data_IF_291556605803
#
_entry.id   IF_291556605803
#
_cell.length_a   1.000
_cell.length_b   1.000
_cell.length_c   1.000
_cell.angle_alpha   90.00
_cell.angle_beta   90.00
_cell.angle_gamma   90.00
#
_symmetry.space_group_name_H-M   'P 1'
#
loop_
_entity.id
_entity.type
_entity.pdbx_description
1 polymer ?
#
# COMPACT_ATOMS: atom_id res chain seq x y z
N UNK A 1 18.82 39.22 33.62
CA UNK A 1 18.78 39.04 32.05
C UNK A 1 19.50 37.21 32.40
N UNK A 2 18.13 36.36 32.34
CA UNK A 2 18.55 35.15 31.84
C UNK A 2 17.90 34.84 30.38
N UNK A 3 18.39 34.65 29.45
CA UNK A 3 18.13 34.32 28.41
C UNK A 3 17.54 32.90 28.00
N UNK A 4 16.23 32.77 27.34
CA UNK A 4 15.66 31.83 27.43
C UNK A 4 16.31 30.73 26.56
N UNK A 5 16.51 29.27 26.58
CA UNK A 5 17.01 28.65 25.39
C UNK A 5 16.72 28.04 24.56
N UNK A 6 17.20 28.60 23.32
CA UNK A 6 17.07 28.94 22.01
C UNK A 6 16.77 27.38 21.86
N UNK A 7 15.14 26.95 20.99
CA UNK A 7 14.98 25.72 20.11
C UNK A 7 15.39 25.83 19.09
N UNK A 8 16.54 25.00 18.58
CA UNK A 8 16.82 24.44 17.88
C UNK A 8 15.97 23.76 17.27
N UNK A 9 15.38 23.83 15.86
CA UNK A 9 14.96 23.23 15.13
C UNK A 9 15.33 21.29 14.89
N UNK A 10 14.59 20.67 15.74
CA UNK A 10 14.93 19.61 15.95
C UNK A 10 14.92 19.15 14.38
N UNK A 11 15.79 18.61 13.69
CA UNK A 11 16.04 18.01 12.23
C UNK A 11 15.23 16.74 11.98
N UNK A 12 14.57 16.17 11.68
CA UNK A 12 14.02 15.15 11.28
C UNK A 12 14.52 14.42 10.70
N UNK A 13 15.54 13.34 11.51
CA UNK A 13 16.03 12.31 11.25
C UNK A 13 15.48 11.08 10.14
N UNK A 14 15.30 11.70 8.94
CA UNK A 14 14.25 10.59 8.17
C UNK A 14 14.56 8.92 8.53
N UNK A 15 15.44 8.53 9.17
CA UNK A 15 15.96 7.09 8.95
C UNK A 15 15.07 5.92 9.65
N UNK A 16 14.16 6.45 10.26
CA UNK A 16 12.97 5.58 10.40
C UNK A 16 12.05 5.47 10.45
N UNK A 17 11.45 5.71 9.34
CA UNK A 17 10.36 6.34 8.32
C UNK A 17 9.92 4.80 7.50
N UNK A 18 9.22 3.94 8.07
CA UNK A 18 8.94 2.89 7.04
C UNK A 18 8.51 3.21 5.68
N UNK A 19 8.93 2.76 4.29
CA UNK A 19 9.48 3.65 3.32
C UNK A 19 7.77 3.53 2.92
N UNK A 20 7.16 4.64 2.51
CA UNK A 20 5.47 5.24 2.45
C UNK A 20 5.06 4.26 1.08
N UNK A 21 6.18 3.66 -0.09
CA UNK A 21 5.53 2.69 -1.12
C UNK A 21 6.46 1.79 -1.23
N UNK A 22 6.50 0.61 -1.31
CA UNK A 22 7.01 -0.57 -1.53
C UNK A 22 7.05 -1.53 -2.83
N UNK A 23 7.37 -1.86 -4.17
CA UNK A 23 7.46 -2.16 -5.29
C UNK A 23 7.38 -3.73 -4.67
N UNK A 24 6.60 -4.43 -4.94
CA UNK A 24 6.36 -6.26 -4.74
C UNK A 24 6.49 -6.59 -5.77
N UNK A 25 6.81 -6.57 -6.94
CA UNK A 25 7.33 -7.19 -8.82
C UNK A 25 7.19 -6.26 -9.57
N UNK A 26 8.42 -6.81 -10.62
CA UNK A 26 8.91 -5.99 -11.21
C UNK A 26 9.99 -5.13 -11.04
N UNK A 27 10.20 -3.96 -12.13
CA UNK A 27 11.53 -3.56 -12.05
C UNK A 27 11.22 -2.22 -12.92
N UNK A 28 10.55 -1.19 -12.08
CA UNK A 28 9.85 0.11 -12.96
C UNK A 28 11.00 1.15 -12.78
N UNK A 29 11.35 1.46 -14.26
CA UNK A 29 12.17 2.59 -14.40
C UNK A 29 12.06 3.81 -13.45
N UNK A 30 13.35 4.58 -12.93
CA UNK A 30 13.35 5.67 -12.48
C UNK A 30 11.81 6.50 -12.64
N UNK A 31 12.17 6.59 -13.98
CA UNK A 31 10.58 7.80 -14.65
C UNK A 31 9.57 7.42 -14.39
N UNK A 32 9.22 6.58 -14.27
CA UNK A 32 8.12 5.78 -13.99
C UNK A 32 7.79 5.75 -12.55
N UNK A 33 8.77 5.46 -11.62
CA UNK A 33 8.66 5.98 -10.25
C UNK A 33 8.08 7.18 -9.82
N UNK A 34 8.82 8.19 -10.55
CA UNK A 34 8.31 9.57 -10.51
C UNK A 34 7.32 9.86 -11.45
N UNK A 35 6.91 9.57 -11.98
CA UNK A 35 5.95 9.48 -12.71
C UNK A 35 4.29 9.13 -11.83
N UNK A 36 4.74 7.96 -11.52
CA UNK A 36 3.60 7.08 -10.38
C UNK A 36 3.50 8.19 -8.93
N UNK A 37 4.53 8.67 -8.47
CA UNK A 37 4.44 9.53 -7.26
C UNK A 37 3.98 10.65 -7.38
N UNK A 38 3.95 11.48 -8.29
CA UNK A 38 3.88 12.37 -8.99
C UNK A 38 2.33 12.41 -8.94
N UNK A 39 1.40 11.61 -9.78
CA UNK A 39 0.30 11.43 -9.97
C UNK A 39 -0.45 11.30 -8.40
N UNK A 40 0.18 10.42 -7.73
CA UNK A 40 -0.22 10.13 -6.07
C UNK A 40 -0.24 11.52 -5.26
N UNK A 41 0.43 12.36 -5.37
CA UNK A 41 0.77 13.11 -5.28
C UNK A 41 -0.32 14.22 -5.43
N UNK A 42 -0.49 14.78 -6.53
CA UNK A 42 -1.70 15.14 -7.24
C UNK A 42 -2.89 14.91 -6.52
N UNK A 43 -3.11 13.49 -6.68
CA UNK A 43 -4.39 12.86 -6.24
C UNK A 43 -4.72 13.40 -4.67
N UNK A 44 -3.79 13.45 -3.94
CA UNK A 44 -3.56 13.75 -2.36
C UNK A 44 -3.77 15.46 -2.13
N UNK A 45 -3.52 15.87 -2.75
CA UNK A 45 -3.31 17.59 -3.22
C UNK A 45 -4.93 17.94 -3.42
N UNK A 46 -5.64 17.59 -4.39
CA UNK A 46 -7.37 17.60 -5.00
C UNK A 46 -7.45 17.30 -3.66
N UNK A 47 -7.53 16.09 -2.89
CA UNK A 47 -8.43 15.05 -2.06
C UNK A 47 -8.39 16.24 -0.38
N UNK A 48 -7.13 16.85 -0.24
CA UNK A 48 -6.55 17.67 0.82
C UNK A 48 -7.46 19.21 0.39
N UNK A 49 -7.33 19.63 -0.13
CA UNK A 49 -7.97 20.71 -1.10
C UNK A 49 -9.60 21.35 -1.44
N UNK A 50 -10.09 20.03 -1.56
CA UNK A 50 -11.60 19.70 -1.36
C UNK A 50 -12.69 19.43 0.16
N UNK A 51 -11.57 19.12 1.01
CA UNK A 51 -11.59 18.95 2.42
C UNK A 51 -12.43 17.91 2.84
N UNK A 52 -12.66 17.59 4.47
CA UNK A 52 -13.51 16.30 4.14
C UNK A 52 -14.77 16.02 4.24
N UNK A 53 -14.94 15.14 2.50
CA UNK A 53 -15.84 14.97 2.51
C UNK A 53 -16.01 13.69 2.84
N UNK A 54 -17.15 13.74 3.21
CA UNK A 54 -17.88 12.53 4.13
C UNK A 54 -17.73 11.04 2.93
N UNK A 55 -16.86 10.83 3.29
CA UNK A 55 -16.32 9.24 2.15
C UNK A 55 -17.26 8.37 2.92
N UNK A 56 -18.59 7.82 2.24
CA UNK A 56 -19.51 6.64 3.29
C UNK A 56 -18.39 5.42 3.02
N UNK A 57 -18.32 5.06 4.25
CA UNK A 57 -17.04 3.98 4.11
C UNK A 57 -17.09 2.91 2.75
N UNK A 58 -15.93 2.45 2.45
CA UNK A 58 -15.68 2.06 1.79
C UNK A 58 -16.36 0.28 1.06
N UNK A 59 -17.13 0.52 0.34
CA UNK A 59 -18.02 -0.93 -0.02
C UNK A 59 -16.82 -2.21 -0.09
N UNK A 60 -16.45 -2.67 1.00
CA UNK A 60 -16.20 -4.09 0.28
C UNK A 60 -16.25 -5.18 -0.57
N UNK A 61 -16.02 -4.26 -1.71
CA UNK A 61 -16.31 -5.71 -2.84
C UNK A 61 -15.95 -6.65 -2.53
N UNK A 62 -14.94 -7.20 -2.16
CA UNK A 62 -14.23 -8.45 -2.33
C UNK A 62 -14.72 -8.71 -0.69
N UNK A 63 -15.42 -8.76 0.19
CA UNK A 63 -16.04 -9.19 1.20
C UNK A 63 -17.72 -8.84 0.20
N UNK A 64 -18.24 -8.63 -0.20
CA UNK A 64 -19.28 -8.85 -1.10
C UNK A 64 -19.19 -9.90 -2.11
N UNK A 65 -18.20 -10.10 -2.73
CA UNK A 65 -18.17 -11.60 -3.44
C UNK A 65 -17.67 -12.80 -2.58
N UNK A 66 -17.08 -12.76 -1.56
CA UNK A 66 -17.02 -13.67 -0.79
C UNK A 66 -18.17 -14.61 0.13
N UNK A 67 -19.43 -14.35 0.04
CA UNK A 67 -20.05 -14.64 0.61
C UNK A 67 -21.07 -16.07 -0.77
N UNK A 68 -20.28 -16.15 -1.43
CA UNK A 68 -20.43 -17.51 -2.26
C UNK A 68 -19.40 -18.13 -1.98
N UNK A 69 -18.64 -19.28 -1.19
CA UNK A 69 -17.86 -19.78 -1.30
C UNK A 69 -18.19 -20.75 -2.66
N UNK A 70 -17.72 -20.95 -3.99
CA UNK A 70 -17.53 -21.47 -5.02
C UNK A 70 -17.66 -23.09 -4.23
N UNK A 71 -18.23 -24.29 -4.50
CA UNK A 71 -18.22 -25.66 -3.97
C UNK A 71 -16.81 -25.95 -3.84
N UNK A 72 -16.29 -26.76 -2.75
CA UNK A 72 -15.75 -26.85 -1.99
C UNK A 72 -14.72 -27.81 -3.34
N UNK A 73 -13.45 -27.24 -3.68
CA UNK A 73 -12.39 -27.54 -5.18
C UNK A 73 -12.01 -29.22 -4.10
N UNK A 74 -12.26 -30.11 -5.44
CA UNK A 74 -12.32 -31.39 -4.75
C UNK A 74 -11.29 -31.82 -5.77
N UNK A 75 -9.88 -31.73 -5.06
CA UNK A 75 -9.00 -32.64 -5.72
C UNK A 75 -8.70 -33.70 -6.08
N UNK A 76 -8.77 -34.59 -7.07
CA UNK A 76 -8.80 -36.18 -7.11
C UNK A 76 -7.68 -36.74 -7.18
N UNK A 77 -7.58 -37.92 -6.34
CA UNK A 77 -6.33 -38.70 -6.10
C UNK A 77 -5.03 -37.94 -6.94
N UNK A 78 -3.87 -38.20 -6.88
CA UNK A 78 -3.06 -37.52 -7.02
C UNK A 78 -2.47 -36.05 -7.40
N UNK A 79 -3.86 -35.27 -7.74
CA UNK A 79 -4.29 -34.07 -8.04
C UNK A 79 -3.36 -33.10 -7.57
N UNK A 80 -3.36 -33.05 -6.48
CA UNK A 80 -2.33 -31.63 -5.33
C UNK A 80 -0.80 -31.93 -5.40
N UNK A 81 0.18 -33.22 -6.14
CA UNK A 81 1.24 -33.60 -6.01
C UNK A 81 2.05 -32.53 -7.26
N UNK A 82 0.75 -31.90 -7.98
CA UNK A 82 1.92 -30.68 -9.05
C UNK A 82 2.03 -29.51 -8.58
N UNK A 83 1.59 -29.00 -7.32
CA UNK A 83 1.84 -27.55 -6.11
C UNK A 83 2.86 -28.06 -5.62
N UNK A 84 3.89 -29.23 -5.22
CA UNK A 84 4.77 -29.26 -4.34
C UNK A 84 6.10 -28.69 -4.59
N UNK A 85 5.95 -28.79 -6.06
CA UNK A 85 7.10 -28.25 -7.33
C UNK A 85 6.91 -27.01 -7.09
N UNK A 86 5.79 -26.14 -6.83
CA UNK A 86 5.71 -24.75 -6.91
C UNK A 86 6.26 -23.81 -5.47
N UNK A 87 6.24 -24.80 -4.47
CA UNK A 87 6.92 -24.26 -3.84
C UNK A 87 8.71 -24.41 -3.36
N UNK A 88 9.28 -23.94 -4.57
CA UNK A 88 10.68 -23.82 -4.69
C UNK A 88 11.10 -22.50 -4.22
N UNK A 89 10.71 -22.07 -2.73
CA UNK A 89 11.76 -20.95 -1.91
C UNK A 89 11.37 -21.62 -0.05
#
# INVERSE_FOLDING_TARGET
MSGLPSSEPEQFTATDAVPAIRVVAGSPTEEELAATHAVIMAVLAEQAARGAERVEPPVDLWRRSGRGMRATVAAGPGAWAASRDMRGC
#
